data_IF_924678689912
#
_entry.id   IF_924678689912
#
_cell.length_a   1.000
_cell.length_b   1.000
_cell.length_c   1.000
_cell.angle_alpha   90.00
_cell.angle_beta   90.00
_cell.angle_gamma   90.00
#
_symmetry.space_group_name_H-M   'P 1'
#
loop_
_entity.id
_entity.type
_entity.pdbx_description
1 polymer ?
#
# COMPACT_ATOMS: atom_id res chain seq x y z
N UNK A 1 -5.85 -3.46 -4.19
CA UNK A 1 -6.48 -4.52 -3.51
C UNK A 1 -7.68 -3.62 -2.91
N UNK A 2 -8.40 -4.15 -2.50
CA UNK A 2 -9.70 -4.04 -1.20
C UNK A 2 -9.57 -4.14 -0.18
N UNK A 3 -10.24 -3.64 0.93
CA UNK A 3 -9.65 -3.37 2.27
C UNK A 3 -9.20 -5.20 3.35
N UNK A 4 -10.27 -5.93 2.26
CA UNK A 4 -10.11 -7.35 3.12
C UNK A 4 -8.74 -7.83 3.00
N UNK A 5 -8.04 -7.78 1.15
CA UNK A 5 -7.44 -8.42 1.19
C UNK A 5 -6.23 -7.76 1.35
N UNK A 6 -5.93 -6.24 1.45
CA UNK A 6 -5.17 -5.92 1.63
C UNK A 6 -4.77 -6.33 3.61
N UNK A 7 -6.05 -6.29 4.94
CA UNK A 7 -5.60 -6.34 5.99
C UNK A 7 -5.40 -7.65 5.52
N UNK A 8 -5.56 -8.97 5.12
CA UNK A 8 -4.89 -10.63 5.16
C UNK A 8 -3.45 -9.92 4.96
N UNK A 9 -3.20 -9.15 3.71
CA UNK A 9 -1.89 -9.36 3.30
C UNK A 9 -1.15 -8.92 4.32
N UNK A 10 -1.33 -8.10 5.13
CA UNK A 10 -0.78 -7.46 6.33
C UNK A 10 -1.11 -8.24 7.37
N UNK A 11 -1.78 -9.29 7.28
CA UNK A 11 -1.76 -9.91 9.01
C UNK A 11 -2.65 -9.54 9.90
N UNK A 12 -3.66 -8.85 9.85
CA UNK A 12 -4.54 -8.27 10.83
C UNK A 12 -5.76 -8.03 10.21
N UNK A 13 -6.33 -7.52 11.16
CA UNK A 13 -7.86 -7.54 10.71
C UNK A 13 -8.53 -6.49 10.20
N UNK A 14 -9.14 -6.60 9.18
CA UNK A 14 -10.30 -5.29 8.53
C UNK A 14 -10.37 -4.23 9.04
N UNK A 15 -11.06 -3.91 10.05
CA UNK A 15 -10.54 -2.93 11.07
C UNK A 15 -9.46 -1.94 11.04
N UNK A 16 -8.47 -3.17 12.07
CA UNK A 16 -7.65 -2.83 12.23
C UNK A 16 -6.39 -2.16 11.53
N UNK A 17 -6.80 -2.79 10.25
CA UNK A 17 -6.26 -2.34 8.78
C UNK A 17 -6.70 -0.56 8.46
N UNK A 18 -8.02 -0.74 8.38
CA UNK A 18 -8.51 0.88 8.16
C UNK A 18 -8.22 1.77 8.70
N UNK A 19 -8.39 1.07 10.30
CA UNK A 19 -7.99 2.65 11.64
C UNK A 19 -6.49 3.36 11.04
N UNK A 20 -5.28 1.94 10.80
CA UNK A 20 -3.70 2.30 10.65
C UNK A 20 -3.78 2.79 9.02
N UNK A 21 -4.19 2.64 8.44
CA UNK A 21 -3.92 2.31 6.73
C UNK A 21 -5.25 2.96 5.88
N UNK A 22 -6.03 3.12 6.42
CA UNK A 22 -7.06 4.13 6.05
C UNK A 22 -7.05 5.05 5.07
N UNK A 23 -6.17 6.06 5.99
CA UNK A 23 -5.97 7.07 5.03
C UNK A 23 -4.81 7.25 3.61
N UNK A 24 -4.01 5.64 3.36
CA UNK A 24 -3.05 5.88 2.66
C UNK A 24 -3.94 4.85 1.04
N UNK A 25 -5.07 4.86 1.32
CA UNK A 25 -5.92 4.37 -0.09
C UNK A 25 -6.17 5.01 -0.66
N UNK A 26 -6.07 4.58 -1.90
CA UNK A 26 -6.33 5.76 -3.26
C UNK A 26 -7.75 5.55 -3.66
N UNK A 27 -8.83 6.13 -3.63
CA UNK A 27 -10.26 6.75 -3.58
C UNK A 27 -10.17 6.25 -5.35
N UNK A 28 -11.23 4.98 -5.63
CA UNK A 28 -11.80 5.17 -6.69
C UNK A 28 -13.13 4.81 -6.85
N UNK A 29 -13.55 6.02 -7.23
CA UNK A 29 -15.24 5.74 -7.02
C UNK A 29 -15.78 5.84 -6.07
N UNK A 30 -16.59 4.78 -5.50
CA UNK A 30 -17.30 4.45 -4.27
C UNK A 30 -16.20 3.80 -3.35
N UNK A 31 -15.28 2.89 -4.02
CA UNK A 31 -13.93 2.07 -3.41
C UNK A 31 -13.28 2.91 -2.87
N UNK A 32 -12.27 2.50 -1.62
CA UNK A 32 -11.02 2.78 -1.45
C UNK A 32 -10.16 1.64 -1.68
N UNK A 33 -9.00 1.52 -2.79
CA UNK A 33 -8.15 0.41 -2.74
C UNK A 33 -6.67 0.96 -2.58
N UNK A 34 -5.49 -0.10 -2.31
CA UNK A 34 -4.36 -0.26 -1.35
C UNK A 34 -3.63 -1.03 -2.98
N UNK A 35 -2.07 -0.20 -2.82
CA UNK A 35 -1.31 -0.92 -4.02
C UNK A 35 0.12 -1.61 -2.98
N UNK A 36 0.01 -2.86 -3.99
CA UNK A 36 0.69 -3.45 -3.01
C UNK A 36 2.34 -3.18 -2.94
N UNK A 37 2.90 -2.53 -3.67
CA UNK A 37 4.08 -1.94 -3.50
C UNK A 37 4.00 -0.62 -2.72
N UNK A 38 2.55 -0.01 -2.52
CA UNK A 38 3.06 0.96 -0.97
C UNK A 38 2.41 0.24 0.26
N UNK A 39 2.13 -1.19 0.53
CA UNK A 39 1.82 -1.62 1.88
C UNK A 39 3.02 -2.33 1.94
N UNK A 40 4.13 -2.32 0.94
CA UNK A 40 5.55 -3.42 0.88
C UNK A 40 6.40 -2.25 1.41
N UNK A 41 6.46 -0.87 0.96
CA UNK A 41 6.75 0.15 1.69
C UNK A 41 6.43 0.60 3.11
N UNK A 42 5.43 0.26 3.83
CA UNK A 42 5.05 0.43 5.04
C UNK A 42 5.30 -0.80 6.00
N UNK A 43 4.96 -1.96 5.84
CA UNK A 43 6.00 -2.95 6.03
C UNK A 43 7.51 -3.32 6.69
N UNK A 44 8.25 -2.23 5.19
CA UNK A 44 9.72 -1.94 5.22
C UNK A 44 10.25 -1.01 6.39
N UNK A 45 9.08 0.06 6.73
CA UNK A 45 9.19 1.16 7.23
C UNK A 45 9.00 0.64 8.69
N UNK A 46 8.16 -0.33 8.86
CA UNK A 46 7.66 -1.21 10.10
C UNK A 46 8.52 -1.79 10.94
N UNK A 47 9.54 -2.21 10.12
CA UNK A 47 10.39 -3.66 10.64
C UNK A 47 11.48 -2.57 10.59
N UNK A 48 12.55 -1.78 10.10
CA UNK A 48 13.40 -1.47 9.50
C UNK A 48 14.38 -2.24 8.83
N UNK A 49 13.51 -3.14 8.05
CA UNK A 49 14.15 -3.61 6.93
C UNK A 49 15.16 -2.90 6.29
N UNK A 50 15.94 -3.69 5.66
CA UNK A 50 16.81 -3.04 4.74
C UNK A 50 16.04 -3.18 3.32
N UNK A 51 15.58 -2.51 2.80
CA UNK A 51 14.71 -2.46 1.13
C UNK A 51 16.17 -2.75 0.55
N UNK A 52 16.04 -4.21 0.54
CA UNK A 52 16.94 -4.63 -0.67
C UNK A 52 16.78 -3.93 -2.48
N UNK A 53 17.63 -3.13 -2.32
CA UNK A 53 17.47 -2.32 -3.35
C UNK A 53 18.10 -2.97 -4.96
N UNK A 54 17.03 -4.19 -5.20
CA UNK A 54 17.02 -4.84 -6.13
C UNK A 54 15.56 -4.89 -6.87
N UNK A 55 14.49 -4.33 -6.31
CA UNK A 55 13.32 -4.16 -7.37
C UNK A 55 13.08 -2.33 -8.18
N UNK A 56 14.16 -2.08 -7.84
CA UNK A 56 14.31 -0.67 -8.38
C UNK A 56 14.72 -0.45 -10.21
N UNK A 57 13.46 -1.07 -10.42
CA UNK A 57 13.10 -1.10 -12.24
C UNK A 57 12.35 -1.50 -12.14
N UNK A 58 10.75 -0.91 -12.07
CA UNK A 58 10.61 0.47 -12.68
C UNK A 58 9.58 1.16 -12.00
N UNK A 59 10.65 2.89 -11.72
CA UNK A 59 9.45 4.19 -11.11
C UNK A 59 8.56 4.07 -12.10
N UNK A 60 7.39 3.69 -12.26
CA UNK A 60 6.44 4.09 -13.09
C UNK A 60 5.94 5.14 -12.45
N UNK A 61 6.60 6.09 -13.12
CA UNK A 61 5.94 7.82 -12.62
C UNK A 61 5.17 7.95 -13.84
N UNK A 62 4.40 7.34 -14.33
CA UNK A 62 3.68 7.70 -15.40
C UNK A 62 2.23 8.03 -14.80
N UNK A 63 2.10 8.15 -13.70
CA UNK A 63 0.96 8.62 -12.86
C UNK A 63 1.05 10.06 -12.22
N UNK A 64 2.10 11.03 -12.88
CA UNK A 64 2.12 12.75 -12.30
C UNK A 64 1.52 12.97 -13.12
N UNK A 65 1.33 12.72 -14.46
CA UNK A 65 0.84 13.89 -15.20
C UNK A 65 -0.56 13.87 -15.50
N UNK A 66 -1.22 13.24 -14.67
CA UNK A 66 -2.61 14.15 -14.19
C UNK A 66 -3.10 14.94 -12.84
N UNK A 67 -2.51 16.21 -13.16
CA UNK A 67 -3.01 17.67 -13.11
C UNK A 67 -4.05 18.47 -13.02
#
# INVERSE_FOLDING_TARGET
MTAPIAAAYMGVSEGTFLARFGAFGVKEGSNKLWAKAQLDRLIAKQFALPQARGAAAERDDSWDDVR
#
